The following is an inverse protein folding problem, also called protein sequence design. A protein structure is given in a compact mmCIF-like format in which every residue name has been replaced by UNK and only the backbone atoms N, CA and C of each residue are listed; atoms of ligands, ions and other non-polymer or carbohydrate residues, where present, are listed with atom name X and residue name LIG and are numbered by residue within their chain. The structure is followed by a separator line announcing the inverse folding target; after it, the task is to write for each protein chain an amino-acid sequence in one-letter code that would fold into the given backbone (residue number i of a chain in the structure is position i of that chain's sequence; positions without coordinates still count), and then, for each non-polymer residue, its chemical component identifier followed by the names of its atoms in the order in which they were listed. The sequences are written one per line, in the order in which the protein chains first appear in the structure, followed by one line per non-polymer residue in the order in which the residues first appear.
data_IF_558978397145
#
_entry.id   IF_558978397145
#
_cell.length_a   1.000
_cell.length_b   1.000
_cell.length_c   1.000
_cell.angle_alpha   90.00
_cell.angle_beta   90.00
_cell.angle_gamma   90.00
#
_symmetry.space_group_name_H-M   'P 1'
#
loop_
_entity.id
_entity.type
_entity.pdbx_description
1 polymer ?
#
# COMPACT_ATOMS: atom_id res chain seq x y z
N UNK A 1 -4.64 6.81 11.05
CA UNK A 1 -3.66 5.78 10.80
C UNK A 1 -3.12 5.37 11.69
N UNK A 2 -2.90 4.00 12.08
CA UNK A 2 -2.34 3.28 13.21
C UNK A 2 -1.06 2.37 12.59
N UNK A 3 -1.12 2.49 10.83
CA UNK A 3 0.41 1.73 10.78
C UNK A 3 1.55 2.36 10.95
N UNK A 4 2.78 1.84 11.32
CA UNK A 4 3.84 2.32 11.97
C UNK A 4 4.54 2.56 10.11
N UNK A 5 4.26 2.28 9.27
CA UNK A 5 4.97 2.05 8.34
C UNK A 5 4.38 3.49 7.23
N UNK A 6 3.29 3.74 7.64
CA UNK A 6 2.81 4.97 7.26
C UNK A 6 3.45 6.16 7.92
N UNK A 7 4.68 6.43 6.82
CA UNK A 7 5.20 7.94 7.23
C UNK A 7 5.33 9.10 6.49
N UNK A 8 3.97 8.94 5.87
CA UNK A 8 3.89 9.97 5.06
C UNK A 8 3.57 11.29 5.98
N UNK A 9 4.33 12.13 5.99
CA UNK A 9 3.49 13.78 6.55
C UNK A 9 2.56 13.90 6.67
N UNK A 10 1.76 13.83 5.58
CA UNK A 10 0.12 14.07 5.00
C UNK A 10 0.08 13.10 3.33
N UNK A 11 -0.91 11.83 4.07
CA UNK A 11 -1.11 10.71 3.07
C UNK A 11 -1.79 11.41 1.95
N UNK A 12 -1.71 10.91 0.75
CA UNK A 12 -2.53 11.83 -0.56
C UNK A 12 -3.97 11.38 -0.91
N UNK A 13 -4.46 10.73 0.03
CA UNK A 13 -5.51 10.17 -0.15
C UNK A 13 -6.65 11.30 1.13
N UNK A 14 -5.44 12.13 1.99
CA UNK A 14 -6.18 12.89 2.68
C UNK A 14 -6.03 14.43 2.17
N UNK A 15 -5.12 14.70 1.04
CA UNK A 15 -5.19 15.83 0.45
C UNK A 15 -6.32 16.24 -0.17
N UNK A 16 -7.01 17.24 0.16
CA UNK A 16 -7.78 18.22 -0.42
C UNK A 16 -7.53 19.01 -1.65
N UNK A 17 -6.22 19.64 -1.80
CA UNK A 17 -5.87 20.72 -2.76
C UNK A 17 -4.67 20.42 -3.19
N UNK A 18 -4.71 19.77 -4.54
CA UNK A 18 -5.97 19.35 -5.29
C UNK A 18 -6.41 18.05 -4.18
N UNK A 19 -7.34 17.64 -5.23
CA UNK A 19 -8.40 16.79 -4.09
C UNK A 19 -7.82 15.17 -5.41
N UNK A 20 -6.94 14.71 -5.09
CA UNK A 20 -6.17 13.54 -6.12
C UNK A 20 -7.20 12.35 -5.81
N UNK A 21 -7.93 11.96 -4.77
CA UNK A 21 -8.42 10.71 -4.45
C UNK A 21 -9.84 11.68 -3.76
N UNK A 22 -10.90 11.05 -4.31
CA UNK A 22 -12.51 11.49 -3.96
C UNK A 22 -12.52 10.87 -2.66
N UNK A 23 -12.93 11.88 -1.18
CA UNK A 23 -13.54 11.45 -0.18
C UNK A 23 -15.28 10.85 0.15
N UNK A 24 -15.92 11.10 -1.12
CA UNK A 24 -16.81 11.22 -0.65
C UNK A 24 -18.02 9.84 -0.59
N UNK A 25 -18.86 9.37 0.12
CA UNK A 25 -19.05 7.83 0.78
C UNK A 25 -19.72 7.89 -0.86
N UNK A 26 -19.11 7.08 -1.41
CA UNK A 26 -19.43 6.45 -3.06
C UNK A 26 -18.00 4.88 -3.11
N UNK A 27 -18.88 3.74 -3.81
CA UNK A 27 -18.16 2.75 -3.93
C UNK A 27 -17.12 2.99 -4.74
N UNK A 28 -16.62 3.80 -5.60
CA UNK A 28 -15.62 4.06 -6.71
C UNK A 28 -14.72 4.74 -6.02
N UNK A 29 -15.14 5.62 -5.10
CA UNK A 29 -14.36 6.43 -4.49
C UNK A 29 -13.95 6.08 -3.48
N UNK A 30 -14.64 5.12 -2.02
CA UNK A 30 -14.43 4.22 -1.41
C UNK A 30 -13.02 3.07 -1.52
N UNK A 31 -13.29 2.56 -2.94
CA UNK A 31 -12.55 1.63 -3.54
C UNK A 31 -11.34 2.11 -3.79
N UNK A 32 -11.17 3.59 -4.56
CA UNK A 32 -9.73 4.24 -4.63
C UNK A 32 -9.22 4.31 -3.52
N UNK A 33 -9.59 4.71 -2.49
CA UNK A 33 -9.02 5.26 -1.39
C UNK A 33 -8.95 3.96 -0.39
N UNK A 34 -9.13 3.13 -0.43
CA UNK A 34 -8.50 1.99 0.00
C UNK A 34 -7.39 1.08 -0.82
N UNK A 35 -7.64 1.11 -2.34
CA UNK A 35 -6.84 0.61 -3.16
C UNK A 35 -5.19 1.65 -3.05
N UNK A 36 -5.27 2.68 -2.94
CA UNK A 36 -4.21 3.65 -2.98
C UNK A 36 -3.70 3.10 -1.51
N UNK A 37 -4.19 3.08 -0.22
CA UNK A 37 -3.48 2.96 0.82
C UNK A 37 -2.91 1.32 1.00
N UNK A 38 -4.04 0.71 0.70
CA UNK A 38 -3.53 -1.13 0.15
C UNK A 38 -1.64 -0.95 -0.85
N UNK A 39 -1.80 -0.49 -1.66
CA UNK A 39 -0.62 -0.30 -2.56
C UNK A 39 0.33 0.68 -1.94
N UNK A 40 0.37 1.45 -1.59
CA UNK A 40 1.62 2.05 -0.37
C UNK A 40 1.93 1.38 -0.07
N UNK A 41 1.45 0.35 0.90
CA UNK A 41 2.13 -0.67 2.08
C UNK A 41 2.38 -1.84 1.76
N UNK A 42 2.25 -2.12 0.23
CA UNK A 42 2.70 -3.46 -0.57
C UNK A 42 4.08 -3.19 -0.70
N UNK A 43 4.69 -3.91 0.42
CA UNK A 43 5.95 -4.07 -0.36
C UNK A 43 7.02 -2.99 1.42
N UNK A 44 6.46 -2.89 2.34
CA UNK A 44 6.44 -1.99 3.30
C UNK A 44 5.84 -2.76 4.62
N UNK A 45 4.69 -3.57 4.49
CA UNK A 45 4.42 -4.43 5.60
C UNK A 45 5.00 -4.90 6.36
N UNK A 46 5.14 -4.78 7.60
CA UNK A 46 5.82 -6.09 8.85
C UNK A 46 4.92 -6.91 9.11
N UNK A 47 3.91 -7.14 8.83
CA UNK A 47 2.63 -8.14 9.89
C UNK A 47 2.64 -7.99 11.21
N UNK A 48 2.41 -6.57 11.37
CA UNK A 48 2.36 -6.39 13.02
C UNK A 48 1.12 -6.22 13.53
N UNK A 49 -0.20 -6.55 12.32
CA UNK A 49 -1.40 -6.78 12.78
C UNK A 49 -2.21 -5.55 13.41
N UNK A 50 -1.72 -4.07 13.59
CA UNK A 50 -2.21 -3.26 14.30
C UNK A 50 -3.48 -2.56 13.43
N UNK A 51 -3.07 -2.87 11.83
CA UNK A 51 -4.31 -2.38 11.02
C UNK A 51 -5.69 -2.67 11.77
N UNK A 52 -5.46 -4.18 11.69
CA UNK A 52 -6.45 -5.42 11.68
C UNK A 52 -7.38 -5.11 13.76
N UNK A 53 -5.92 -4.98 14.42
CA UNK A 53 -6.80 -5.04 15.79
C UNK A 53 -7.24 -3.65 15.64
N UNK A 54 -7.01 -2.37 15.28
CA UNK A 54 -7.75 -1.19 14.81
C UNK A 54 -9.18 -1.06 14.32
N UNK A 55 -9.02 -1.71 13.15
CA UNK A 55 -10.28 -1.37 12.57
C UNK A 55 -11.80 -1.71 13.46
N UNK A 56 -12.71 -0.69 13.47
CA UNK A 56 -13.73 -0.77 14.01
C UNK A 56 -15.04 -1.93 14.06
N UNK A 57 -14.93 -2.22 12.68
CA UNK A 57 -15.62 -3.15 11.95
C UNK A 57 -15.23 -4.46 11.71
N UNK A 58 -14.04 -4.68 12.01
CA UNK A 58 -13.61 -6.36 12.35
C UNK A 58 -13.42 -6.63 10.87
N UNK A 59 -12.88 -6.11 9.99
CA UNK A 59 -12.20 -6.34 8.47
C UNK A 59 -10.50 -7.24 8.59
N UNK A 60 -10.60 -8.23 8.25
CA UNK A 60 -9.10 -8.47 8.40
C UNK A 60 -7.67 -7.95 7.93
N UNK A 61 -8.02 -6.54 7.58
CA UNK A 61 -6.66 -6.34 7.01
C UNK A 61 -5.19 -6.73 6.91
N UNK A 62 -5.12 -7.68 8.00
CA UNK A 62 -3.76 -8.65 7.86
C UNK A 62 -3.72 -9.53 6.90
N UNK A 63 -4.75 -9.92 6.22
CA UNK A 63 -4.90 -11.17 5.20
C UNK A 63 -4.74 -10.49 3.83
N UNK A 64 -5.23 -8.94 3.48
CA UNK A 64 -4.83 -8.35 2.39
C UNK A 64 -3.42 -8.13 2.45
N UNK A 65 -2.85 -7.56 3.18
CA UNK A 65 -1.43 -7.18 3.21
C UNK A 65 -0.29 -8.19 3.22
N UNK A 66 -0.87 -9.49 3.61
CA UNK A 66 0.06 -10.80 3.75
C UNK A 66 -0.24 -11.38 2.00
N UNK A 67 -1.24 -11.24 1.64
CA UNK A 67 -1.18 -11.04 0.19
C UNK A 67 -0.46 -10.56 -0.90
N UNK A 68 -0.68 -8.98 -0.62
CA UNK A 68 0.26 -8.02 -1.15
C UNK A 68 1.53 -8.36 -1.21
N UNK A 69 2.49 -8.72 0.02
CA UNK A 69 3.69 -8.89 0.76
C UNK A 69 4.05 -10.14 -0.40
N UNK A 70 3.12 -11.07 -0.51
CA UNK A 70 3.40 -12.34 -1.05
C UNK A 70 3.74 -12.11 -2.70
N UNK A 71 2.70 -11.27 -3.09
CA UNK A 71 2.36 -10.60 -4.66
C UNK A 71 3.93 -9.91 -5.02
N UNK A 72 4.51 -9.29 -3.79
CA UNK A 72 5.49 -8.34 -4.30
C UNK A 72 6.69 -9.39 -4.25
N UNK A 73 6.97 -10.19 -3.45
CA UNK A 73 7.72 -11.19 -3.02
C UNK A 73 8.20 -12.12 -4.19
N UNK A 74 7.01 -12.70 -5.15
CA UNK A 74 6.74 -13.64 -5.97
C UNK A 74 7.13 -12.93 -7.51
N UNK A 75 6.97 -11.25 -7.59
CA UNK A 75 7.32 -10.48 -8.56
C UNK A 75 8.30 -9.96 -8.39
N UNK A 76 8.86 -9.07 -7.56
CA UNK A 76 9.74 -8.66 -7.59
C UNK A 76 10.97 -9.34 -6.61
N UNK A 77 11.20 -10.38 -5.82
CA UNK A 77 11.91 -10.95 -4.79
C UNK A 77 12.08 -9.86 -3.69
N UNK A 78 11.66 -9.31 -3.57
CA UNK A 78 11.51 -8.26 -2.64
C UNK A 78 10.52 -8.43 -0.76
N UNK A 79 11.00 -8.73 0.11
CA UNK A 79 10.64 -8.99 1.35
C UNK A 79 11.21 -7.40 2.11
N UNK A 80 10.03 -7.33 2.88
CA UNK A 80 10.12 -5.93 3.77
C UNK A 80 11.14 -6.66 4.78
N UNK A 81 11.94 -5.74 5.25
CA UNK A 81 13.20 -5.51 6.23
C UNK A 81 14.45 -6.42 6.23
N UNK A 82 14.03 -7.38 5.28
CA UNK A 82 15.34 -8.35 4.51
C UNK A 82 16.44 -7.50 4.70
N UNK A 83 16.80 -6.29 3.94
CA UNK A 83 18.01 -5.47 3.52
C UNK A 83 17.48 -4.18 3.88
N UNK A 84 18.02 -3.28 4.26
CA UNK A 84 18.08 -2.23 4.80
C UNK A 84 18.03 -1.45 3.32
N UNK A 85 19.18 -1.60 3.08
CA UNK A 85 20.13 -1.04 1.50
C UNK A 85 18.78 -1.11 0.04
N UNK A 86 17.71 -2.19 -0.01
CA UNK A 86 17.10 -2.54 -0.48
C UNK A 86 16.10 -1.77 -0.32
N UNK A 87 15.95 -0.82 -1.77
CA UNK A 87 14.02 -0.19 -1.79
C UNK A 87 12.83 -0.73 -1.92
N UNK A 88 12.27 -0.37 -1.37
CA UNK A 88 10.28 -0.85 -1.75
C UNK A 88 10.49 -0.72 -3.30
N UNK A 89 9.59 -1.64 -3.98
CA UNK A 89 9.32 -1.81 -4.98
C UNK A 89 8.43 -0.21 -5.48
N UNK A 90 7.69 -0.08 -4.47
CA UNK A 90 7.14 1.18 -4.97
C UNK A 90 8.04 2.30 -4.95
N UNK A 91 8.81 2.50 -4.29
CA UNK A 91 9.83 3.60 -4.41
C UNK A 91 10.97 3.31 -5.18
N UNK A 92 10.90 2.75 -6.54
CA UNK A 92 12.34 2.33 -7.23
C UNK A 92 11.60 2.19 -8.27
N UNK A 93 12.47 1.29 -9.32
CA UNK A 93 11.81 1.01 -10.53
C UNK A 93 13.51 0.12 -11.47
N UNK A 94 13.04 -0.76 -12.29
CA UNK A 94 14.12 -1.36 -13.04
C UNK A 94 14.19 -0.75 -14.62
N UNK A 95 15.04 -0.71 -15.47
CA UNK A 95 15.40 -0.58 -16.63
C UNK A 95 14.55 -1.40 -17.37
N UNK A 96 14.42 -2.70 -17.27
CA UNK A 96 13.63 -3.86 -17.84
C UNK A 96 12.55 -3.98 -17.64
N UNK A 97 11.78 -2.95 -16.71
CA UNK A 97 10.38 -3.24 -16.63
C UNK A 97 9.20 -3.32 -17.17
N UNK A 98 8.11 -4.40 -17.74
CA UNK A 98 7.54 -4.43 -18.13
C UNK A 98 6.46 -3.45 -18.26
N UNK A 99 6.21 -2.75 -19.91
CA UNK A 99 5.05 -1.16 -20.07
C UNK A 99 3.65 -2.42 -20.58
N UNK A 100 3.21 -3.29 -19.70
CA UNK A 100 1.55 -4.06 -20.15
C UNK A 100 0.75 -2.90 -21.14
N UNK A 101 1.14 -1.58 -20.83
CA UNK A 101 0.11 -0.80 -20.78
C UNK A 101 0.17 -0.01 -21.65
N UNK A 102 1.71 -0.19 -22.34
CA UNK A 102 2.03 0.90 -23.66
C UNK A 102 1.67 -0.16 -24.72
N UNK A 103 1.01 -0.73 -25.58
CA UNK A 103 1.42 -0.97 -27.06
C UNK A 103 1.74 -0.49 -27.94
#
# INVERSE_FOLDING_TARGET
QVCPLCICERCIVEKTQPLWIESAAHPRGNFSWNLTRAIHLAGRCVDCGECERFCPVGIPLSLLNRKLQQIVHERYGYTASDDPENAAPIGDYRLDDQQEFIK
#
